data_IF_339800105237
#
_entry.id   IF_339800105237
#
_cell.length_a   1.000
_cell.length_b   1.000
_cell.length_c   1.000
_cell.angle_alpha   90.00
_cell.angle_beta   90.00
_cell.angle_gamma   90.00
#
_symmetry.space_group_name_H-M   'P 1'
#
loop_
_entity.id
_entity.type
_entity.pdbx_description
1 polymer ?
#
# COMPACT_ATOMS: atom_id res chain seq x y z
N UNK A 1 -3.87 -18.35 -2.93
CA UNK A 1 -2.87 -17.47 -2.06
C UNK A 1 -2.07 -17.12 -2.93
N UNK A 2 -2.00 -15.81 -3.35
CA UNK A 2 -0.53 -15.49 -4.05
C UNK A 2 0.86 -15.29 -3.61
N UNK A 3 2.20 -15.35 -4.17
CA UNK A 3 3.44 -14.64 -4.10
C UNK A 3 3.73 -13.72 -4.64
N UNK A 4 4.63 -12.82 -3.78
CA UNK A 4 5.24 -11.71 -4.60
C UNK A 4 6.17 -11.52 -4.33
N UNK A 5 7.27 -11.10 -5.01
CA UNK A 5 8.54 -10.36 -4.83
C UNK A 5 8.69 -8.75 -4.63
N UNK A 6 8.40 -8.65 -3.26
CA UNK A 6 8.87 -7.13 -2.84
C UNK A 6 10.22 -6.62 -3.04
N UNK A 7 10.33 -5.56 -3.59
CA UNK A 7 12.33 -5.19 -3.39
C UNK A 7 12.09 -3.89 -3.27
N UNK A 8 13.08 -3.58 -2.37
CA UNK A 8 13.17 -2.04 -1.89
C UNK A 8 14.80 -1.63 -2.57
N UNK A 9 15.07 -0.60 -2.70
CA UNK A 9 16.54 -0.60 -3.12
C UNK A 9 17.52 0.28 -2.66
N UNK A 10 16.96 0.78 -2.17
CA UNK A 10 17.57 1.89 -0.38
C UNK A 10 17.56 2.09 0.96
N UNK A 11 18.43 1.99 1.49
CA UNK A 11 20.06 2.20 1.44
C UNK A 11 20.44 0.78 0.93
N UNK A 12 20.42 -0.25 0.77
CA UNK A 12 21.01 -1.40 0.05
C UNK A 12 19.67 -1.88 -0.88
N UNK A 13 19.71 -3.31 -1.87
CA UNK A 13 18.33 -3.99 -2.39
C UNK A 13 18.33 -5.05 -1.16
N UNK A 14 17.05 -5.12 -0.87
CA UNK A 14 16.62 -6.25 0.03
C UNK A 14 15.38 -6.64 -1.02
N UNK A 15 15.50 -8.07 -1.13
CA UNK A 15 14.33 -8.92 -1.72
C UNK A 15 13.70 -10.05 -0.66
N UNK A 16 12.38 -9.91 -0.74
CA UNK A 16 11.48 -10.75 0.18
C UNK A 16 10.32 -11.35 -0.56
N UNK A 17 10.03 -12.55 -0.30
CA UNK A 17 8.97 -13.28 -1.01
C UNK A 17 7.88 -13.73 -0.04
N UNK A 18 6.79 -12.55 -0.07
CA UNK A 18 5.71 -12.50 0.44
C UNK A 18 4.49 -12.70 0.27
N UNK A 19 3.38 -13.23 1.08
CA UNK A 19 2.18 -13.20 0.46
C UNK A 19 1.08 -11.75 0.10
N UNK A 20 0.15 -12.52 -0.58
CA UNK A 20 -1.24 -11.27 -0.61
C UNK A 20 -1.41 -10.41 0.56
N UNK A 21 -1.87 -12.00 1.78
CA UNK A 21 -2.11 -11.34 3.25
C UNK A 21 -0.94 -10.34 3.46
N UNK A 22 0.16 -11.16 3.45
CA UNK A 22 1.20 -9.99 4.19
C UNK A 22 1.62 -8.66 3.68
N UNK A 23 1.41 -8.45 1.97
CA UNK A 23 1.24 -7.52 1.98
C UNK A 23 0.47 -6.01 1.98
N UNK A 24 -1.15 -6.94 2.02
CA UNK A 24 -2.05 -6.04 2.65
C UNK A 24 -1.99 -5.64 4.21
N UNK A 25 -1.28 -6.43 4.72
CA UNK A 25 -1.29 -6.38 5.95
C UNK A 25 0.44 -4.74 6.53
N UNK A 26 1.39 -5.25 5.98
CA UNK A 26 2.45 -4.64 5.95
C UNK A 26 2.47 -3.11 5.00
N UNK A 27 1.58 -2.96 4.19
CA UNK A 27 1.49 -2.00 3.30
C UNK A 27 0.01 -1.96 2.49
N UNK A 28 -0.62 -1.78 3.40
CA UNK A 28 -2.22 -1.42 3.33
C UNK A 28 -2.31 0.26 2.31
N UNK A 29 -3.47 0.29 1.92
CA UNK A 29 -3.35 1.56 1.18
C UNK A 29 -4.21 2.22 1.96
N UNK A 30 -3.46 3.72 2.22
CA UNK A 30 -4.20 4.20 3.59
C UNK A 30 -3.36 5.57 3.65
N UNK A 31 -4.39 6.33 4.30
CA UNK A 31 -3.85 7.70 5.04
C UNK A 31 -4.24 8.10 6.14
N UNK A 32 -2.82 8.02 7.61
CA UNK A 32 -3.16 8.29 8.64
C UNK A 32 -2.31 9.27 9.35
N UNK A 33 -2.63 9.69 10.47
CA UNK A 33 -1.79 11.10 10.87
C UNK A 33 -0.80 10.29 11.84
N UNK A 34 0.32 10.25 11.26
CA UNK A 34 2.04 9.34 12.46
C UNK A 34 2.32 10.92 13.54
N UNK A 35 2.45 10.36 14.49
CA UNK A 35 2.96 11.53 15.83
C UNK A 35 4.14 12.41 15.32
N UNK A 36 4.76 11.18 14.28
CA UNK A 36 6.36 12.04 14.51
C UNK A 36 6.58 12.92 12.99
N UNK A 37 5.72 11.80 11.87
CA UNK A 37 5.85 11.88 10.48
C UNK A 37 4.71 13.44 10.36
N UNK A 38 3.93 13.59 10.62
CA UNK A 38 2.43 14.44 10.19
C UNK A 38 2.00 13.22 9.90
N UNK A 39 0.74 13.77 8.57
CA UNK A 39 0.22 12.71 7.83
C UNK A 39 1.26 11.62 7.15
N UNK A 40 1.03 10.41 7.17
CA UNK A 40 1.59 9.44 5.96
C UNK A 40 0.07 9.01 5.31
N UNK A 41 0.93 8.70 3.82
CA UNK A 41 -0.05 7.88 3.16
C UNK A 41 0.58 7.00 2.08
N UNK A 42 0.12 5.61 2.06
CA UNK A 42 0.30 5.05 1.74
C UNK A 42 -0.49 4.43 0.16
N UNK A 43 0.41 4.13 -1.27
CA UNK A 43 -0.82 3.98 -2.11
C UNK A 43 0.21 2.99 -2.84
N UNK A 44 -0.95 2.54 -3.91
CA UNK A 44 -0.07 1.42 -4.66
C UNK A 44 -0.16 2.08 -6.40
N UNK A 45 0.30 1.66 -6.69
CA UNK A 45 1.00 2.21 -8.31
C UNK A 45 1.38 1.52 -9.39
N UNK A 46 0.40 1.25 -10.42
CA UNK A 46 0.61 0.15 -11.50
C UNK A 46 1.07 1.57 -12.56
N UNK A 47 1.40 0.76 -14.40
CA UNK A 47 1.36 1.20 -14.85
C UNK A 47 0.24 2.36 -15.52
N UNK A 48 -0.91 1.76 -15.62
CA UNK A 48 -2.41 3.12 -15.65
C UNK A 48 -2.97 3.52 -14.28
N UNK A 49 -2.63 3.09 -13.20
CA UNK A 49 -3.69 3.65 -12.21
C UNK A 49 -2.96 3.76 -11.19
N UNK A 50 -3.55 4.89 -10.73
CA UNK A 50 -2.76 4.85 -8.78
C UNK A 50 -4.03 4.59 -7.62
N UNK A 51 -4.29 4.08 -7.05
CA UNK A 51 -4.53 2.98 -5.95
C UNK A 51 -4.62 3.92 -4.62
N UNK A 52 -5.31 5.06 -4.13
CA UNK A 52 -5.53 5.54 -3.22
C UNK A 52 -6.90 5.39 -2.74
N UNK A 53 -6.83 5.83 -1.22
CA UNK A 53 -7.51 5.75 -0.46
C UNK A 53 -9.20 7.11 -0.64
N UNK A 54 -8.59 7.88 -1.24
CA UNK A 54 -8.94 9.05 -1.85
C UNK A 54 -9.51 8.84 -3.08
N UNK A 55 -9.33 7.67 -4.29
CA UNK A 55 -9.95 7.45 -5.45
C UNK A 55 -10.98 6.35 -5.06
N UNK A 56 -11.13 5.94 -4.27
CA UNK A 56 -12.69 5.15 -3.86
C UNK A 56 -13.81 5.54 -3.02
N UNK A 57 -14.53 5.05 -3.42
CA UNK A 57 -15.75 5.44 -2.30
C UNK A 57 -16.34 5.14 -1.12
N UNK A 58 -16.26 5.86 0.00
CA UNK A 58 -16.31 5.61 1.49
C UNK A 58 -16.85 3.86 1.96
N UNK A 59 -17.89 3.48 1.26
CA UNK A 59 -18.43 2.09 1.37
C UNK A 59 -17.08 0.82 0.84
N UNK A 60 -15.74 1.29 0.66
CA UNK A 60 -14.82 0.32 0.52
C UNK A 60 -13.49 1.00 1.41
N UNK A 61 -13.90 1.86 1.94
CA UNK A 61 -12.84 2.36 3.07
C UNK A 61 -13.66 1.87 4.43
N UNK A 62 -12.21 2.01 5.16
CA UNK A 62 -12.62 1.90 6.73
C UNK A 62 -12.05 2.99 7.70
N UNK A 63 -12.77 3.87 8.83
CA UNK A 63 -11.79 4.42 9.88
C UNK A 63 -11.31 3.50 10.92
N UNK A 64 -10.09 3.87 11.19
CA UNK A 64 -9.95 2.68 12.19
C UNK A 64 -9.52 3.79 13.33
N UNK A 65 -9.64 4.99 13.21
CA UNK A 65 -9.52 5.91 14.41
C UNK A 65 -10.67 6.93 14.44
N UNK A 66 -10.87 7.32 16.06
CA UNK A 66 -12.22 7.93 16.51
C UNK A 66 -11.37 9.13 16.85
N UNK A 67 -10.47 9.48 16.54
CA UNK A 67 -9.58 10.71 17.28
C UNK A 67 -8.64 11.26 16.12
N UNK A 68 -8.43 10.87 15.39
CA UNK A 68 -7.23 11.33 14.73
C UNK A 68 -7.77 10.44 12.85
N UNK A 69 -6.86 11.04 11.85
CA UNK A 69 -7.18 10.30 10.66
C UNK A 69 -6.17 9.12 10.73
N UNK A 70 -7.07 8.27 10.39
CA UNK A 70 -6.74 7.07 10.16
C UNK A 70 -7.99 6.15 9.31
N UNK A 71 -7.64 6.39 7.66
CA UNK A 71 -8.60 5.77 6.73
C UNK A 71 -7.71 4.83 5.97
N UNK A 72 -7.74 3.84 5.81
CA UNK A 72 -7.51 2.72 4.54
C UNK A 72 -8.90 2.08 3.96
N UNK A 73 -8.09 1.42 2.95
CA UNK A 73 -8.82 1.03 2.29
C UNK A 73 -9.33 -0.75 2.69
N UNK A 74 -10.53 -1.34 2.77
CA UNK A 74 -11.09 -2.53 3.49
C UNK A 74 -9.77 -3.67 2.50
N UNK A 75 -9.77 -4.60 3.42
CA UNK A 75 -8.56 -5.68 3.09
C UNK A 75 -9.19 -6.81 1.96
N UNK A 76 -10.74 -6.73 1.93
CA UNK A 76 -11.04 -7.86 0.61
C UNK A 76 -10.83 -6.80 -0.83
N UNK A 77 -11.15 -4.79 -0.47
CA UNK A 77 -11.27 -4.54 -1.84
C UNK A 77 -9.59 -4.49 -2.27
N UNK A 78 -8.61 -4.74 -1.61
CA UNK A 78 -7.11 -4.52 -1.70
C UNK A 78 -6.69 -5.78 -2.27
N UNK A 79 -7.41 -7.04 -1.58
CA UNK A 79 -7.49 -8.11 -2.21
C UNK A 79 -7.76 -8.74 -3.81
N UNK A 80 -8.93 -7.61 -3.47
CA UNK A 80 -9.61 -7.59 -5.07
C UNK A 80 -8.19 -7.36 -6.21
N UNK A 81 -7.64 -5.85 -5.82
CA UNK A 81 -6.78 -5.15 -6.62
C UNK A 81 -5.64 -6.31 -7.30
N UNK A 82 -5.25 -6.83 -5.68
CA UNK A 82 -3.86 -7.63 -5.61
C UNK A 82 -3.94 -8.75 -6.71
N UNK A 83 -5.56 -9.69 -6.89
CA UNK A 83 -5.56 -10.50 -7.63
C UNK A 83 -4.97 -9.65 -9.73
N UNK A 84 -5.68 -8.69 -9.53
CA UNK A 84 -5.32 -8.22 -10.79
C UNK A 84 -3.94 -7.31 -11.34
N UNK A 85 -3.26 -7.83 -10.34
CA UNK A 85 -1.99 -6.73 -10.57
C UNK A 85 -0.49 -7.91 -10.48
N UNK A 86 -0.09 -7.78 -11.97
CA UNK A 86 1.60 -8.52 -11.89
C UNK A 86 2.44 -7.59 -11.66
N UNK A 87 2.84 -6.38 -11.77
CA UNK A 87 3.59 -5.32 -11.68
C UNK A 87 3.25 -4.29 -11.06
N UNK A 88 3.50 -3.42 -9.92
CA UNK A 88 3.19 -2.09 -9.20
C UNK A 88 3.87 -2.33 -7.78
N UNK A 89 4.26 -0.69 -7.87
CA UNK A 89 4.95 0.22 -6.57
C UNK A 89 3.80 0.45 -5.87
N UNK A 90 4.36 -0.02 -4.61
CA UNK A 90 3.59 0.54 -3.28
C UNK A 90 5.32 2.03 -3.13
N UNK A 91 4.16 3.00 -2.50
CA UNK A 91 4.86 4.30 -2.04
C UNK A 91 4.30 4.82 -1.01
N UNK A 92 5.34 5.39 0.10
CA UNK A 92 4.90 5.52 1.15
C UNK A 92 5.19 7.19 0.95
N UNK A 93 4.73 8.14 0.86
CA UNK A 93 4.44 9.60 0.82
C UNK A 93 4.51 9.84 3.01
N UNK A 94 5.40 10.77 3.18
CA UNK A 94 5.81 11.37 4.49
C UNK A 94 6.99 12.28 4.38
N UNK A 95 6.17 13.85 4.97
CA UNK A 95 7.51 14.97 5.17
C UNK A 95 8.00 15.44 3.58
N UNK A 96 7.32 15.34 2.84
CA UNK A 96 7.83 15.69 1.33
C UNK A 96 8.90 14.89 1.35
N UNK A 97 8.92 13.48 1.95
CA UNK A 97 9.45 12.19 1.05
C UNK A 97 8.94 11.02 0.44
N UNK A 98 9.37 10.17 -0.28
CA UNK A 98 8.71 9.14 -0.71
C UNK A 98 9.75 8.01 -0.42
N UNK A 99 9.12 6.60 -0.26
CA UNK A 99 9.98 5.48 -0.63
C UNK A 99 8.85 4.64 -0.74
N UNK A 100 9.93 3.78 -1.86
CA UNK A 100 9.39 3.13 -3.01
C UNK A 100 9.76 1.78 -2.79
N UNK A 101 8.59 0.75 -2.59
CA UNK A 101 8.86 -0.51 -3.28
C UNK A 101 8.43 -1.32 -4.01
N UNK A 102 9.26 -1.78 -4.96
CA UNK A 102 9.06 -2.55 -6.13
C UNK A 102 8.55 -4.16 -5.65
N UNK A 103 7.03 -4.62 -6.31
CA UNK A 103 5.90 -5.36 -5.86
C UNK A 103 5.74 -6.17 -7.72
N UNK A 104 6.42 -7.53 -7.67
CA UNK A 104 6.19 -8.44 -8.80
C UNK A 104 5.30 -9.58 -7.97
N UNK A 105 4.29 -10.13 -8.83
CA UNK A 105 3.36 -11.36 -9.04
C UNK A 105 4.58 -12.50 -9.25
N UNK A 106 4.83 -13.34 -8.43
CA UNK A 106 5.35 -14.51 -8.93
C UNK A 106 4.25 -16.13 -9.24
N UNK A 107 4.08 -16.07 -10.19
CA UNK A 107 2.89 -17.01 -10.24
C UNK A 107 2.73 -18.16 -9.90
#
# INVERSE_FOLDING_TARGET
>A
MRKYRLTRFTPQKIEIDVLDSQIISMFPIEIQDHPTFGKIKRVWISQDQVYDVENFPENYTENLSSSRTYIKLKDDVMKNLLEGLENFKIVLYYEGKEDIYEVRALS
#
